data_IF_803168863778
#
_entry.id   IF_803168863778
#
_cell.length_a   1.000
_cell.length_b   1.000
_cell.length_c   1.000
_cell.angle_alpha   90.00
_cell.angle_beta   90.00
_cell.angle_gamma   90.00
#
_symmetry.space_group_name_H-M   'P 1'
#
loop_
_entity.id
_entity.type
_entity.pdbx_description
1 polymer ?
#
# COMPACT_ATOMS: atom_id res chain seq x y z
N UNK A 1 10.82 -64.21 23.94
CA UNK A 1 9.74 -64.02 24.85
C UNK A 1 8.93 -65.27 25.19
N UNK A 2 8.82 -66.15 25.76
CA UNK A 2 8.12 -67.39 26.29
C UNK A 2 6.55 -66.70 26.75
N UNK A 3 5.87 -67.17 25.76
CA UNK A 3 4.26 -66.71 26.04
C UNK A 3 4.00 -67.32 27.22
N UNK A 4 4.12 -68.70 26.78
CA UNK A 4 3.35 -69.43 28.26
C UNK A 4 4.21 -69.34 29.24
N UNK A 5 3.98 -68.89 30.42
CA UNK A 5 4.90 -69.41 31.94
C UNK A 5 4.29 -70.68 31.98
N UNK A 6 5.11 -71.30 33.10
CA UNK A 6 5.91 -72.73 33.37
C UNK A 6 4.67 -73.64 34.23
N UNK A 7 3.42 -72.89 34.51
CA UNK A 7 2.42 -73.31 35.17
C UNK A 7 1.59 -73.79 33.94
N UNK A 8 1.22 -72.89 33.17
CA UNK A 8 -0.20 -72.79 32.12
C UNK A 8 0.87 -74.18 31.14
N UNK A 9 2.23 -74.31 31.06
CA UNK A 9 2.81 -75.30 30.36
C UNK A 9 2.69 -76.85 31.14
N UNK A 10 2.84 -76.82 32.03
CA UNK A 10 2.28 -77.91 33.17
C UNK A 10 0.91 -78.15 33.22
N UNK A 11 -0.25 -77.15 33.38
CA UNK A 11 -1.79 -77.73 33.01
C UNK A 11 -1.96 -78.32 31.80
N UNK A 12 -1.32 -77.42 30.49
CA UNK A 12 -1.43 -78.22 29.46
C UNK A 12 -0.94 -80.18 29.34
N UNK A 13 0.02 -80.00 29.39
CA UNK A 13 1.01 -81.36 29.04
C UNK A 13 0.16 -82.46 30.31
N UNK A 14 -0.39 -81.67 31.40
CA UNK A 14 -1.25 -82.95 32.23
C UNK A 14 -2.48 -83.10 31.42
N UNK A 15 -3.63 -81.94 30.71
CA UNK A 15 -4.74 -82.30 30.11
C UNK A 15 -4.65 -83.23 29.24
N UNK A 16 -3.79 -83.66 28.22
CA UNK A 16 -3.96 -84.67 26.95
C UNK A 16 -2.93 -86.05 27.68
N UNK A 17 -3.83 -87.00 27.90
CA UNK A 17 -3.78 -88.04 28.49
C UNK A 17 -3.37 -89.02 27.28
N UNK A 18 -3.17 -90.39 27.54
CA UNK A 18 -2.99 -90.99 26.50
C UNK A 18 -3.40 -92.40 26.66
N UNK A 19 -5.10 -93.16 26.83
CA UNK A 19 -5.28 -93.82 27.12
C UNK A 19 -4.88 -95.21 26.15
N UNK A 20 -4.83 -96.12 26.63
CA UNK A 20 -4.49 -97.78 25.47
C UNK A 20 -5.24 -98.80 26.12
N UNK A 21 -6.19 -99.31 24.92
CA UNK A 21 -6.35 -100.63 25.36
C UNK A 21 -7.62 -101.49 24.43
N UNK A 22 -8.59 -102.41 24.63
CA UNK A 22 -8.62 -103.34 23.46
C UNK A 22 -10.16 -103.47 23.45
N UNK A 23 -10.91 -102.55 24.33
CA UNK A 23 -12.30 -102.18 24.55
C UNK A 23 -12.43 -100.62 23.99
N UNK A 24 -13.79 -100.77 23.02
CA UNK A 24 -14.18 -99.97 22.19
C UNK A 24 -14.79 -98.45 23.41
N UNK A 25 -14.43 -98.84 24.69
CA UNK A 25 -15.48 -97.91 25.66
C UNK A 25 -14.61 -96.87 25.99
N UNK A 26 -12.94 -97.35 25.73
CA UNK A 26 -11.85 -95.95 25.47
C UNK A 26 -12.21 -94.89 24.73
N UNK A 27 -12.54 -95.44 23.40
CA UNK A 27 -12.93 -94.84 22.35
C UNK A 27 -13.94 -93.60 22.94
N UNK A 28 -15.36 -93.85 23.17
CA UNK A 28 -16.18 -93.32 23.95
C UNK A 28 -15.76 -92.82 25.04
N UNK A 29 -15.10 -92.85 26.11
CA UNK A 29 -14.57 -92.01 27.29
C UNK A 29 -13.93 -90.75 26.34
N UNK A 30 -12.96 -91.18 25.65
CA UNK A 30 -12.34 -90.32 25.04
C UNK A 30 -12.95 -88.84 24.28
N UNK A 31 -14.25 -89.48 23.42
CA UNK A 31 -15.09 -88.54 22.69
C UNK A 31 -15.75 -87.64 24.13
N UNK A 32 -16.06 -88.74 25.03
CA UNK A 32 -17.07 -87.55 25.99
C UNK A 32 -16.30 -86.63 26.75
N UNK A 33 -14.92 -86.97 26.91
CA UNK A 33 -13.93 -86.18 27.74
C UNK A 33 -13.58 -84.94 26.58
N UNK A 34 -13.43 -84.95 25.38
CA UNK A 34 -13.30 -83.75 24.54
C UNK A 34 -14.71 -82.65 23.93
N UNK A 35 -16.03 -83.90 24.28
CA UNK A 35 -17.39 -83.14 24.72
C UNK A 35 -17.57 -81.93 25.46
N UNK A 36 -17.45 -82.89 27.19
CA UNK A 36 -16.84 -81.95 28.10
C UNK A 36 -16.33 -80.88 28.21
N UNK A 37 -15.26 -80.77 27.44
CA UNK A 37 -14.15 -79.33 27.34
C UNK A 37 -15.42 -78.46 26.33
N UNK A 38 -15.69 -78.78 25.49
CA UNK A 38 -16.64 -77.99 24.47
C UNK A 38 -17.97 -77.42 25.69
N UNK A 39 -18.36 -78.11 26.16
CA UNK A 39 -19.50 -77.62 27.02
C UNK A 39 -18.84 -76.78 28.17
N UNK A 40 -17.91 -76.82 28.93
CA UNK A 40 -17.40 -75.54 29.24
C UNK A 40 -16.83 -74.43 28.90
N UNK A 41 -16.31 -74.86 27.69
CA UNK A 41 -16.16 -73.55 26.87
C UNK A 41 -17.54 -72.59 26.37
N UNK A 42 -18.92 -73.71 26.24
CA UNK A 42 -19.52 -72.61 26.02
C UNK A 42 -20.76 -72.01 27.01
N UNK A 43 -20.36 -72.81 28.09
CA UNK A 43 -20.84 -72.28 29.35
C UNK A 43 -19.75 -71.31 29.95
N UNK A 44 -18.38 -70.74 29.76
CA UNK A 44 -17.97 -69.97 29.99
C UNK A 44 -18.26 -68.55 28.90
N UNK A 45 -18.46 -68.79 27.88
CA UNK A 45 -18.84 -68.04 26.37
C UNK A 45 -19.98 -68.19 25.98
N UNK A 46 -21.61 -67.86 26.48
CA UNK A 46 -22.62 -67.97 25.97
C UNK A 46 -22.89 -66.95 24.63
N UNK A 47 -23.72 -67.81 24.30
CA UNK A 47 -24.31 -66.62 22.72
C UNK A 47 -24.13 -65.15 22.94
N UNK A 48 -23.73 -63.87 22.70
CA UNK A 48 -22.65 -63.91 21.19
C UNK A 48 -21.57 -64.20 21.36
N UNK A 49 -20.83 -64.86 22.79
CA UNK A 49 -19.71 -64.54 22.66
C UNK A 49 -18.76 -65.66 22.10
N UNK A 50 -19.52 -66.43 21.98
CA UNK A 50 -19.23 -68.01 21.24
C UNK A 50 -17.83 -67.92 20.68
N UNK A 51 -17.84 -66.85 19.67
CA UNK A 51 -16.88 -66.73 18.55
C UNK A 51 -15.10 -66.32 19.60
N UNK A 52 -15.11 -66.09 21.10
CA UNK A 52 -13.93 -66.25 21.72
C UNK A 52 -13.37 -67.54 21.74
N UNK A 53 -14.39 -68.57 22.05
CA UNK A 53 -13.81 -70.15 21.98
C UNK A 53 -13.92 -70.83 20.40
N UNK A 54 -14.42 -70.43 19.58
CA UNK A 54 -14.77 -70.88 18.90
C UNK A 54 -13.95 -71.92 17.89
N UNK A 55 -12.82 -71.65 17.80
CA UNK A 55 -11.44 -72.25 17.31
C UNK A 55 -11.36 -73.14 18.45
N UNK A 56 -11.39 -73.19 19.82
CA UNK A 56 -11.06 -74.22 20.77
C UNK A 56 -12.20 -75.69 20.48
N UNK A 57 -13.48 -75.02 20.22
CA UNK A 57 -14.74 -75.70 20.02
C UNK A 57 -14.67 -76.15 18.74
N UNK A 58 -13.90 -75.98 17.86
CA UNK A 58 -13.80 -76.41 16.35
C UNK A 58 -12.38 -77.46 15.97
N UNK A 59 -11.72 -77.41 17.14
CA UNK A 59 -10.53 -78.44 17.56
C UNK A 59 -10.90 -79.59 18.17
N UNK A 60 -11.68 -79.50 18.76
CA UNK A 60 -12.41 -80.65 20.19
C UNK A 60 -13.45 -81.48 19.13
N UNK A 61 -13.90 -80.36 18.71
CA UNK A 61 -15.20 -80.89 17.36
C UNK A 61 -14.24 -82.06 16.03
N UNK A 62 -13.48 -81.77 15.83
CA UNK A 62 -12.78 -82.27 14.10
C UNK A 62 -12.09 -83.93 15.08
N UNK A 63 -11.71 -83.44 16.61
CA UNK A 63 -10.91 -84.79 17.41
C UNK A 63 -11.85 -85.48 17.71
N UNK A 64 -13.24 -85.18 18.21
CA UNK A 64 -14.41 -85.74 18.27
C UNK A 64 -14.48 -86.94 16.78
N UNK A 65 -14.62 -86.06 15.32
CA UNK A 65 -15.02 -86.69 14.15
C UNK A 65 -14.37 -88.14 13.72
N UNK A 66 -12.68 -87.30 14.21
CA UNK A 66 -11.22 -87.94 13.69
C UNK A 66 -11.45 -89.29 14.67
N UNK A 67 -11.77 -89.23 15.94
CA UNK A 67 -12.23 -90.57 17.02
C UNK A 67 -13.43 -91.37 17.27
N UNK A 68 -14.39 -91.09 16.16
CA UNK A 68 -15.82 -91.64 15.86
C UNK A 68 -15.24 -92.44 14.65
N UNK A 69 -14.45 -91.84 13.59
CA UNK A 69 -13.73 -93.06 12.50
C UNK A 69 -12.41 -93.75 12.64
N UNK A 70 -11.90 -93.80 13.73
CA UNK A 70 -10.78 -94.45 14.24
C UNK A 70 -10.97 -95.99 14.36
N UNK A 71 -10.68 -96.81 13.48
CA UNK A 71 -10.39 -98.42 13.65
C UNK A 71 -9.61 -98.97 15.05
N UNK A 72 -9.53 -100.13 15.30
CA UNK A 72 -8.49 -100.76 16.35
C UNK A 72 -7.17 -101.09 15.36
N UNK A 73 -6.20 -101.24 15.91
CA UNK A 73 -5.07 -100.82 15.11
C UNK A 73 -4.41 -102.13 16.09
N UNK A 74 -4.39 -103.67 15.32
CA UNK A 74 -3.68 -104.74 16.27
C UNK A 74 -4.73 -104.84 17.09
N UNK A 75 -5.65 -104.91 17.64
CA UNK A 75 -7.09 -104.96 18.79
C UNK A 75 -6.81 -103.91 19.41
N UNK A 76 -6.32 -103.32 19.65
CA UNK A 76 -5.69 -102.27 20.67
C UNK A 76 -6.26 -100.89 20.23
N UNK A 77 -6.83 -99.71 20.99
CA UNK A 77 -7.14 -98.58 20.58
C UNK A 77 -5.93 -97.32 20.87
N UNK A 78 -5.48 -97.00 20.19
CA UNK A 78 -4.44 -95.56 20.78
C UNK A 78 -5.11 -94.17 20.51
N UNK A 79 -5.66 -93.74 21.52
CA UNK A 79 -6.36 -92.13 21.35
C UNK A 79 -5.71 -91.82 22.16
N UNK A 80 -5.59 -90.12 21.96
CA UNK A 80 -5.72 -89.43 22.91
C UNK A 80 -7.20 -88.92 23.85
N UNK A 81 -7.37 -88.20 24.94
CA UNK A 81 -8.01 -87.83 25.48
C UNK A 81 -7.60 -86.77 26.69
N UNK A 82 -8.98 -86.41 27.25
CA UNK A 82 -8.78 -85.40 28.43
C UNK A 82 -8.61 -85.69 29.62
N UNK A 83 -7.74 -84.88 30.25
CA UNK A 83 -7.69 -85.46 32.04
C UNK A 83 -9.44 -84.57 32.67
N UNK A 84 -10.04 -85.72 33.68
CA UNK A 84 -10.88 -85.20 34.40
C UNK A 84 -10.99 -84.64 35.43
N UNK A 85 -9.36 -84.48 36.05
CA UNK A 85 -8.64 -83.35 36.68
C UNK A 85 -8.44 -81.75 36.67
N UNK A 86 -7.96 -82.09 35.01
CA UNK A 86 -7.83 -80.56 34.41
C UNK A 86 -8.71 -79.81 34.06
N UNK A 87 -10.01 -80.79 33.67
CA UNK A 87 -11.68 -80.04 33.42
C UNK A 87 -12.07 -79.87 34.05
N UNK A 88 -12.02 -80.19 35.21
CA UNK A 88 -13.02 -79.96 36.71
C UNK A 88 -12.14 -78.46 37.49
N UNK A 89 -10.48 -78.40 37.03
CA UNK A 89 -9.89 -77.19 37.47
C UNK A 89 -10.31 -76.05 35.87
N UNK A 90 -10.42 -76.56 35.20
CA UNK A 90 -11.14 -75.44 34.16
C UNK A 90 -12.44 -74.94 34.26
N UNK A 91 -13.20 -76.18 34.38
CA UNK A 91 -14.56 -75.23 34.97
C UNK A 91 -14.77 -74.52 36.06
N UNK A 92 -14.01 -74.90 36.76
CA UNK A 92 -13.86 -73.59 38.31
C UNK A 92 -13.31 -72.31 37.96
N UNK A 93 -13.28 -72.10 36.91
CA UNK A 93 -12.08 -70.79 36.60
C UNK A 93 -13.19 -69.90 35.77
N UNK A 94 -13.06 -68.48 36.18
CA UNK A 94 -14.21 -67.76 35.78
C UNK A 94 -13.85 -66.61 33.92
N UNK A 95 -14.75 -66.36 33.25
CA UNK A 95 -14.39 -66.56 31.80
C UNK A 95 -13.20 -66.05 31.82
N UNK A 96 -12.89 -64.54 32.25
CA UNK A 96 -11.22 -63.87 31.92
C UNK A 96 -10.08 -65.07 32.33
N UNK A 97 -10.02 -66.16 33.16
CA UNK A 97 -9.14 -66.10 33.21
C UNK A 97 -8.91 -67.76 32.66
N UNK A 98 -10.53 -68.63 32.05
CA UNK A 98 -10.45 -69.62 30.88
C UNK A 98 -9.85 -68.88 29.66
N UNK A 99 -10.43 -67.51 29.36
CA UNK A 99 -9.66 -67.07 28.13
C UNK A 99 -8.02 -67.39 28.25
N UNK A 100 -7.47 -66.99 29.05
CA UNK A 100 -5.64 -67.44 29.42
C UNK A 100 -5.03 -68.52 29.46
N UNK A 101 -6.02 -69.34 28.77
CA UNK A 101 -6.16 -71.02 28.47
C UNK A 101 -6.25 -71.24 27.21
N UNK A 102 -7.33 -71.04 26.70
CA UNK A 102 -7.80 -71.13 25.18
C UNK A 102 -6.50 -71.36 24.27
N UNK A 103 -5.36 -70.23 23.99
CA UNK A 103 -4.18 -70.52 23.38
C UNK A 103 -3.35 -71.14 23.65
N UNK A 104 -3.18 -71.75 24.81
CA UNK A 104 -2.29 -72.90 25.46
C UNK A 104 -3.12 -74.23 25.03
N UNK A 105 -4.05 -74.62 25.59
CA UNK A 105 -5.12 -75.60 24.83
C UNK A 105 -4.77 -76.00 23.75
N UNK A 106 -5.39 -74.83 22.65
CA UNK A 106 -5.55 -75.03 21.23
C UNK A 106 -3.58 -75.02 20.73
N UNK A 107 -2.79 -75.00 21.39
CA UNK A 107 -1.39 -75.26 21.04
C UNK A 107 -1.39 -76.53 21.15
N UNK A 108 -1.95 -77.04 22.48
CA UNK A 108 -1.83 -78.92 23.30
C UNK A 108 -2.29 -79.51 21.94
N UNK A 109 -3.77 -79.24 21.21
CA UNK A 109 -4.06 -79.71 20.40
C UNK A 109 -3.42 -79.81 18.57
N UNK A 110 -2.96 -79.05 18.52
CA UNK A 110 -2.33 -78.25 16.92
C UNK A 110 -0.54 -79.77 17.62
N UNK A 111 0.12 -79.89 18.64
CA UNK A 111 0.99 -80.54 19.04
C UNK A 111 0.72 -81.98 19.07
N UNK A 112 -0.18 -82.34 19.67
CA UNK A 112 -0.89 -83.80 20.32
C UNK A 112 -1.74 -84.80 18.37
N UNK A 113 -2.56 -84.03 17.95
CA UNK A 113 -3.31 -84.22 17.11
C UNK A 113 -2.94 -83.98 15.40
N UNK A 114 -1.85 -82.87 15.37
CA UNK A 114 -1.42 -82.22 14.17
C UNK A 114 -2.44 -81.37 13.51
N UNK A 115 -3.57 -80.74 14.48
CA UNK A 115 -4.24 -80.00 13.41
C UNK A 115 -3.90 -78.63 13.11
N UNK A 116 -3.75 -78.59 11.82
CA UNK A 116 -3.02 -77.99 11.08
C UNK A 116 -4.27 -76.64 10.19
N UNK A 117 -5.17 -76.87 10.65
CA UNK A 117 -6.66 -76.25 9.99
C UNK A 117 -6.80 -74.68 10.51
N UNK A 118 -7.24 -73.51 9.86
CA UNK A 118 -7.17 -72.57 10.56
C UNK A 118 -5.71 -71.73 11.03
N UNK A 119 -6.21 -70.49 10.73
CA UNK A 119 -5.33 -69.11 10.32
C UNK A 119 -3.73 -69.42 11.48
N UNK A 120 -2.66 -68.83 10.84
CA UNK A 120 -1.60 -68.74 12.02
C UNK A 120 -1.99 -67.84 12.86
N UNK A 121 -2.47 -67.65 14.08
CA UNK A 121 -2.57 -66.69 14.50
C UNK A 121 -1.19 -66.61 15.13
N UNK A 122 -0.96 -65.76 15.40
CA UNK A 122 0.73 -65.48 15.74
C UNK A 122 1.19 -66.41 17.02
N UNK A 123 -0.04 -65.98 18.38
CA UNK A 123 -0.27 -65.68 19.30
C UNK A 123 -0.15 -67.51 19.85
N UNK A 124 -1.38 -68.23 18.89
CA UNK A 124 -1.20 -69.31 18.92
C UNK A 124 0.48 -70.52 18.58
N UNK A 125 0.70 -70.10 17.53
CA UNK A 125 2.05 -70.17 17.07
C UNK A 125 2.89 -69.94 18.08
N UNK A 126 3.28 -69.20 18.34
CA UNK A 126 4.32 -68.55 19.95
C UNK A 126 4.00 -69.18 21.23
N UNK A 127 2.79 -69.82 21.37
CA UNK A 127 2.21 -70.31 22.14
C UNK A 127 2.82 -72.20 22.32
N UNK A 128 2.40 -72.68 20.98
CA UNK A 128 3.14 -73.76 20.30
C UNK A 128 4.82 -73.46 20.72
N UNK A 129 5.51 -72.86 19.69
CA UNK A 129 7.07 -72.62 20.35
C UNK A 129 7.11 -72.59 21.57
N UNK A 130 6.41 -71.99 22.48
CA UNK A 130 7.09 -72.09 24.11
C UNK A 130 6.34 -73.86 24.27
N UNK A 131 5.55 -74.15 24.04
CA UNK A 131 5.11 -75.44 24.47
C UNK A 131 6.10 -76.40 24.09
N UNK A 132 6.50 -76.23 23.18
CA UNK A 132 7.82 -77.82 21.98
C UNK A 132 9.03 -77.03 23.42
N UNK A 133 9.30 -76.07 23.63
CA UNK A 133 10.64 -75.52 24.71
C UNK A 133 10.32 -76.07 25.80
N UNK A 134 9.19 -76.08 26.49
CA UNK A 134 9.49 -76.09 27.50
C UNK A 134 9.27 -77.72 28.00
N UNK A 135 8.65 -78.71 26.99
CA UNK A 135 8.65 -80.38 26.57
C UNK A 135 10.12 -81.05 26.49
N UNK A 136 10.96 -79.38 25.23
CA UNK A 136 12.29 -80.17 25.34
C UNK A 136 13.20 -80.03 26.47
N UNK A 137 12.61 -79.26 27.15
CA UNK A 137 13.42 -78.57 28.90
C UNK A 137 13.13 -79.83 29.16
N UNK A 138 11.93 -79.90 29.85
CA UNK A 138 11.35 -80.86 31.06
C UNK A 138 11.79 -82.29 30.51
N UNK A 139 12.27 -82.83 29.17
CA UNK A 139 12.46 -84.23 28.95
C UNK A 139 14.17 -84.11 29.01
N UNK A 140 14.36 -83.55 29.39
CA UNK A 140 16.47 -83.51 30.05
C UNK A 140 16.38 -84.63 31.00
N UNK A 141 17.29 -85.23 31.09
CA UNK A 141 18.24 -85.73 32.02
C UNK A 141 18.28 -85.51 33.58
N UNK A 142 17.71 -85.79 34.54
CA UNK A 142 17.38 -85.27 36.26
C UNK A 142 18.54 -84.50 36.72
N UNK A 143 19.68 -84.17 36.24
CA UNK A 143 20.88 -83.21 36.46
C UNK A 143 20.54 -82.03 35.94
N UNK A 144 19.76 -81.74 34.83
CA UNK A 144 19.50 -80.63 34.48
C UNK A 144 18.44 -79.67 34.89
N UNK A 145 17.69 -80.09 35.39
CA UNK A 145 16.76 -79.37 36.15
C UNK A 145 16.94 -78.43 37.46
N UNK A 146 17.85 -79.24 38.10
CA UNK A 146 18.26 -78.41 39.05
C UNK A 146 19.59 -77.49 38.56
N UNK A 147 19.74 -77.09 37.45
CA UNK A 147 20.69 -75.77 36.92
C UNK A 147 19.75 -74.87 36.13
N UNK A 148 18.49 -75.47 35.76
CA UNK A 148 17.78 -74.26 34.67
C UNK A 148 16.66 -73.92 35.93
N UNK A 149 16.18 -74.14 36.90
CA UNK A 149 15.11 -73.64 37.73
C UNK A 149 15.42 -72.38 38.22
N UNK A 150 16.94 -72.27 38.63
CA UNK A 150 17.73 -70.85 39.23
C UNK A 150 17.81 -69.56 38.25
N UNK A 151 18.30 -70.05 36.88
CA UNK A 151 18.48 -69.52 35.77
C UNK A 151 16.84 -69.06 35.57
N UNK A 152 15.84 -69.71 35.10
CA UNK A 152 14.46 -69.21 34.62
C UNK A 152 14.28 -68.04 35.90
N UNK A 153 14.02 -68.08 37.26
CA UNK A 153 13.56 -67.24 38.04
C UNK A 153 14.47 -65.83 37.81
N UNK A 154 15.92 -66.06 37.74
CA UNK A 154 16.50 -64.74 37.62
C UNK A 154 15.58 -64.02 36.13
N UNK A 155 15.60 -64.92 34.64
CA UNK A 155 15.21 -64.34 33.40
C UNK A 155 13.50 -63.08 33.84
N UNK A 156 12.59 -64.14 34.51
CA UNK A 156 11.12 -63.49 35.12
C UNK A 156 11.44 -62.37 35.85
N UNK A 157 12.51 -62.31 36.87
CA UNK A 157 12.98 -61.12 37.49
C UNK A 157 13.58 -60.01 36.64
N UNK A 158 14.48 -60.15 35.56
CA UNK A 158 14.69 -59.46 34.53
C UNK A 158 13.93 -58.84 33.74
N UNK A 159 12.83 -59.81 32.92
CA UNK A 159 12.19 -59.21 32.15
C UNK A 159 10.47 -58.46 32.92
N UNK A 160 10.42 -58.62 33.95
CA UNK A 160 9.37 -57.71 34.85
C UNK A 160 10.11 -56.75 34.95
N UNK A 161 11.57 -56.34 35.47
CA UNK A 161 12.05 -54.83 35.91
C UNK A 161 12.17 -54.01 34.29
N UNK A 162 12.41 -54.98 33.11
CA UNK A 162 12.74 -53.74 31.60
C UNK A 162 11.17 -53.55 31.51
N UNK A 163 9.92 -54.37 32.15
CA UNK A 163 8.68 -54.03 31.34
C UNK A 163 7.73 -52.15 32.40
N UNK A 164 8.62 -52.54 33.80
CA UNK A 164 8.56 -51.01 34.33
C UNK A 164 9.09 -49.97 34.57
N UNK A 165 10.42 -50.38 33.43
CA UNK A 165 11.34 -48.98 32.88
C UNK A 165 10.54 -48.74 31.73
N UNK A 166 10.24 -49.35 30.76
CA UNK A 166 9.28 -49.07 29.40
C UNK A 166 8.41 -48.31 29.95
N UNK A 167 7.68 -48.59 31.19
CA UNK A 167 6.17 -47.77 31.40
C UNK A 167 6.20 -46.88 32.11
N UNK A 168 7.46 -46.61 32.92
CA UNK A 168 8.10 -45.20 32.82
C UNK A 168 8.07 -44.03 31.95
N UNK A 169 8.90 -45.04 31.07
CA UNK A 169 9.68 -44.30 29.89
C UNK A 169 8.25 -43.85 28.87
N UNK A 170 7.12 -44.27 28.91
CA UNK A 170 6.34 -44.32 27.94
C UNK A 170 5.05 -43.24 28.73
N UNK A 171 5.14 -43.05 29.78
CA UNK A 171 4.53 -42.26 30.76
C UNK A 171 5.28 -40.78 30.54
N UNK A 172 6.19 -40.50 30.55
CA UNK A 172 7.10 -39.65 30.10
C UNK A 172 7.07 -39.40 29.10
N UNK A 173 7.53 -39.46 28.08
CA UNK A 173 6.42 -39.49 26.48
C UNK A 173 5.17 -38.99 26.00
N UNK A 174 3.80 -39.78 26.72
CA UNK A 174 2.72 -39.22 26.95
C UNK A 174 2.98 -37.40 27.50
N UNK A 175 3.46 -37.43 28.44
CA UNK A 175 3.17 -35.85 29.65
C UNK A 175 4.02 -35.05 28.48
N UNK A 176 5.29 -34.87 28.09
CA UNK A 176 5.91 -34.38 26.86
C UNK A 176 4.75 -34.46 25.26
N UNK A 177 4.39 -35.02 25.24
CA UNK A 177 3.37 -35.07 24.33
C UNK A 177 1.67 -34.18 24.19
N UNK A 178 1.35 -34.29 25.74
CA UNK A 178 0.20 -33.27 26.34
C UNK A 178 0.82 -32.10 26.31
N UNK A 179 2.16 -32.06 26.73
CA UNK A 179 2.76 -30.49 27.03
C UNK A 179 2.80 -29.58 25.76
N UNK A 180 3.48 -30.60 24.57
CA UNK A 180 3.87 -29.93 23.61
C UNK A 180 2.26 -29.70 22.94
N UNK A 181 1.37 -30.34 22.97
CA UNK A 181 -0.20 -30.23 22.54
C UNK A 181 -0.50 -28.50 23.27
N UNK A 182 -0.59 -28.43 24.58
CA UNK A 182 -0.65 -27.63 25.18
C UNK A 182 0.06 -25.82 24.12
N UNK A 183 1.47 -26.12 24.26
CA UNK A 183 2.09 -25.07 23.80
C UNK A 183 1.62 -24.76 22.09
N UNK A 184 1.15 -25.55 21.30
CA UNK A 184 0.46 -25.56 20.01
C UNK A 184 -1.04 -24.48 19.88
N UNK A 185 -1.58 -25.21 21.00
CA UNK A 185 -2.41 -24.40 21.06
C UNK A 185 -2.69 -22.66 22.02
N UNK A 186 -1.40 -22.66 22.45
CA UNK A 186 -0.90 -21.25 23.21
C UNK A 186 -0.66 -20.40 21.97
N UNK A 187 0.27 -21.06 21.17
CA UNK A 187 0.64 -20.49 19.75
C UNK A 187 -0.20 -19.88 18.96
N UNK A 188 -0.65 -20.75 18.87
CA UNK A 188 -2.31 -20.70 17.74
C UNK A 188 -2.84 -19.20 18.19
N UNK A 189 -3.58 -19.44 19.69
CA UNK A 189 -4.15 -18.59 20.08
C UNK A 189 -3.62 -16.83 20.09
N UNK A 190 -1.99 -16.86 20.28
CA UNK A 190 -1.39 -15.63 20.36
C UNK A 190 -1.14 -15.50 18.70
N UNK A 191 -1.12 -16.02 18.01
CA UNK A 191 -0.74 -15.77 16.54
C UNK A 191 -2.05 -15.31 15.98
N UNK A 192 -3.25 -16.11 16.69
CA UNK A 192 -4.59 -15.11 15.90
C UNK A 192 -5.19 -13.85 16.76
N UNK A 193 -5.12 -13.63 18.07
CA UNK A 193 -4.83 -12.42 18.32
C UNK A 193 -3.58 -11.28 18.13
N UNK A 194 -2.39 -11.71 17.78
CA UNK A 194 -1.05 -11.18 16.91
C UNK A 194 -2.38 -10.66 15.67
N UNK A 195 -2.70 -11.44 14.83
CA UNK A 195 -3.53 -11.02 13.19
C UNK A 195 -4.65 -10.37 13.48
N UNK A 196 -5.27 -10.49 14.55
CA UNK A 196 -6.61 -9.52 14.82
C UNK A 196 -5.98 -7.92 15.03
N UNK A 197 -4.85 -7.92 16.35
CA UNK A 197 -4.24 -5.93 16.66
C UNK A 197 -3.99 -5.53 15.10
N UNK A 198 -2.93 -6.43 14.65
CA UNK A 198 -1.93 -6.32 13.35
C UNK A 198 -3.02 -5.47 12.34
N UNK A 199 -4.10 -6.30 12.10
CA UNK A 199 -5.48 -5.84 11.16
C UNK A 199 -6.22 -4.33 11.44
N UNK A 200 -6.69 -4.72 12.82
CA UNK A 200 -6.76 -3.14 13.41
C UNK A 200 -5.82 -1.78 13.19
N UNK A 201 -4.71 -2.13 13.59
CA UNK A 201 -3.56 -1.15 13.64
C UNK A 201 -3.27 -0.95 11.79
N UNK A 202 -3.99 -1.93 10.93
CA UNK A 202 -3.73 -1.67 9.78
C UNK A 202 -4.99 -0.39 9.20
N UNK A 203 -5.76 -1.21 9.43
CA UNK A 203 -6.91 -0.49 9.54
C UNK A 203 -7.22 0.99 9.93
N UNK A 204 -6.56 1.22 11.30
CA UNK A 204 -6.55 2.50 11.43
C UNK A 204 -5.09 3.57 10.59
N UNK A 205 -3.67 2.69 10.40
CA UNK A 205 -3.20 3.51 9.31
C UNK A 205 -3.41 3.76 8.20
N UNK A 206 -4.82 3.08 7.54
CA UNK A 206 -4.88 3.26 6.36
C UNK A 206 -6.07 4.38 6.88
N UNK A 207 -7.19 4.66 7.77
CA UNK A 207 -7.81 5.66 7.87
C UNK A 207 -7.31 7.10 7.89
N UNK A 208 -5.99 7.01 8.67
CA UNK A 208 -5.07 8.13 8.83
C UNK A 208 -4.62 8.58 7.57
N UNK A 209 -3.94 7.59 7.03
CA UNK A 209 -3.37 8.32 5.61
C UNK A 209 -4.38 8.74 4.88
N UNK A 210 -5.34 7.81 4.57
CA UNK A 210 -7.16 8.86 3.79
C UNK A 210 -7.10 10.20 4.46
N UNK A 211 -6.98 10.55 5.74
CA UNK A 211 -7.41 11.94 6.34
C UNK A 211 -6.49 12.47 5.98
N UNK A 212 -4.79 11.99 6.33
CA UNK A 212 -3.69 13.14 5.53
C UNK A 212 -3.86 13.26 3.90
N UNK A 213 -4.50 12.40 3.35
CA UNK A 213 -4.30 12.62 1.45
C UNK A 213 -5.54 13.60 1.00
N UNK A 214 -6.62 13.60 2.10
CA UNK A 214 -7.58 14.87 2.15
C UNK A 214 -7.37 16.39 2.68
N UNK A 215 -6.50 16.02 3.91
CA UNK A 215 -5.55 17.34 4.27
C UNK A 215 -5.02 17.97 3.17
N UNK A 216 -3.69 17.11 2.56
CA UNK A 216 -2.70 17.77 1.37
C UNK A 216 -3.73 18.29 0.34
N UNK A 217 -5.19 17.15 -0.08
CA UNK A 217 -5.79 17.80 -1.36
C UNK A 217 -6.06 19.47 -0.81
N UNK A 218 -6.82 19.63 0.48
CA UNK A 218 -7.34 21.13 0.92
C UNK A 218 -6.39 21.76 0.67
N UNK A 219 -5.19 21.61 1.33
CA UNK A 219 -3.95 22.69 1.29
C UNK A 219 -3.93 23.03 -0.10
N UNK A 220 -3.73 22.39 -1.06
CA UNK A 220 -3.60 22.40 -2.70
C UNK A 220 -4.40 23.08 -3.36
N UNK A 221 -5.70 22.59 -2.56
CA UNK A 221 -6.86 23.64 -2.86
C UNK A 221 -6.67 24.80 -2.57
N UNK A 222 -6.64 25.50 -1.27
CA UNK A 222 -6.19 26.69 -0.66
C UNK A 222 -4.78 27.53 -1.17
N UNK A 223 -3.86 26.60 -1.96
CA UNK A 223 -2.73 27.39 -2.09
C UNK A 223 -3.07 27.86 -3.70
N UNK A 224 -3.66 26.72 -5.03
CA UNK A 224 -4.23 27.21 -5.57
C UNK A 224 -5.85 28.51 -5.63
N UNK A 225 -5.90 28.68 -4.64
CA UNK A 225 -7.13 29.83 -4.52
C UNK A 225 -6.50 30.61 -4.02
N UNK A 226 -5.06 30.81 -3.17
CA UNK A 226 -4.86 32.38 -2.78
C UNK A 226 -3.66 32.60 -3.62
N UNK A 227 -3.14 31.60 -4.51
CA UNK A 227 -2.64 32.25 -5.46
C UNK A 227 -3.26 33.03 -6.61
N UNK A 228 -4.40 32.62 -7.18
CA UNK A 228 -5.54 33.06 -7.92
C UNK A 228 -5.70 34.51 -7.40
N UNK A 229 -6.31 34.57 -6.06
CA UNK A 229 -6.43 35.82 -5.14
C UNK A 229 -5.51 36.87 -4.83
N UNK A 230 -3.83 36.57 -5.20
CA UNK A 230 -3.24 37.35 -5.02
C UNK A 230 -2.88 37.98 -6.15
N UNK A 231 -2.85 36.86 -7.66
CA UNK A 231 -2.47 37.65 -8.71
C UNK A 231 -3.53 38.61 -9.21
N UNK A 232 -5.24 38.53 -8.57
CA UNK A 232 -6.25 39.08 -8.92
C UNK A 232 -5.74 41.10 -7.87
N UNK A 233 -5.28 40.83 -7.05
CA UNK A 233 -5.19 41.56 -6.36
C UNK A 233 -3.93 42.84 -6.91
N UNK A 234 -2.68 42.12 -7.21
CA UNK A 234 -1.73 42.28 -7.50
C UNK A 234 -2.09 42.84 -9.10
N UNK A 235 -2.83 42.66 -9.72
CA UNK A 235 -3.36 42.79 -10.56
C UNK A 235 -4.53 43.93 -10.37
N UNK A 236 -4.98 44.52 -9.69
CA UNK A 236 -5.59 45.61 -9.60
C UNK A 236 -4.97 46.46 -8.59
N UNK A 237 -3.88 46.26 -7.92
CA UNK A 237 -3.43 47.80 -7.35
C UNK A 237 -2.17 47.89 -8.33
N UNK A 238 -1.34 47.26 -9.15
CA UNK A 238 -0.91 47.99 -10.41
C UNK A 238 -1.31 48.81 -11.23
N UNK A 239 -2.35 48.16 -11.56
CA UNK A 239 -3.57 49.12 -12.77
C UNK A 239 -3.84 50.30 -11.85
N UNK A 240 -4.66 50.13 -10.53
CA UNK A 240 -5.03 51.84 -10.05
C UNK A 240 -4.04 52.64 -9.52
N UNK A 241 -2.93 52.23 -9.77
CA UNK A 241 -1.27 53.32 -9.89
C UNK A 241 -1.43 53.95 -10.83
N UNK A 242 -1.76 53.04 -12.03
CA UNK A 242 -0.83 53.34 -13.31
C UNK A 242 -2.33 54.52 -13.47
N UNK A 243 -3.85 54.03 -13.36
CA UNK A 243 -4.65 54.96 -13.58
C UNK A 243 -4.59 56.20 -13.09
N UNK A 244 -3.78 56.72 -11.56
CA UNK A 244 -3.68 57.78 -10.98
C UNK A 244 -2.60 58.32 -11.36
N UNK A 245 -1.78 57.71 -11.99
CA UNK A 245 -0.80 58.50 -12.83
C UNK A 245 -0.98 58.86 -14.14
N UNK A 246 -1.90 58.28 -14.71
CA UNK A 246 -1.91 59.09 -16.08
C UNK A 246 -3.38 60.08 -15.92
N UNK A 247 -4.20 60.08 -14.99
CA UNK A 247 -4.99 60.91 -14.77
C UNK A 247 -4.32 62.28 -14.18
N UNK A 248 -3.12 62.17 -13.44
CA UNK A 248 -2.59 63.58 -13.26
C UNK A 248 -1.72 64.36 -14.69
N UNK A 249 -1.30 63.33 -15.57
CA UNK A 249 -1.14 63.73 -16.49
C UNK A 249 -1.67 63.99 -17.19
N UNK A 250 -3.09 63.54 -17.57
CA UNK A 250 -4.23 64.24 -18.68
C UNK A 250 -4.40 65.48 -18.25
N UNK A 251 -4.21 65.91 -16.73
CA UNK A 251 -4.83 67.26 -16.18
C UNK A 251 -4.15 68.20 -16.14
N UNK A 252 -2.19 67.84 -15.89
CA UNK A 252 -1.43 68.44 -15.90
C UNK A 252 -1.53 68.72 -17.44
N UNK A 253 -1.25 67.92 -18.08
CA UNK A 253 -1.84 68.77 -20.10
C UNK A 253 -2.69 69.48 -20.66
N UNK A 254 -3.67 69.01 -19.95
CA UNK A 254 -4.58 70.23 -20.25
C UNK A 254 -5.04 71.18 -19.33
N UNK A 255 -4.25 71.49 -17.97
CA UNK A 255 -3.86 72.68 -17.55
C UNK A 255 -3.04 73.76 -18.55
N UNK A 256 -1.49 73.27 -19.02
CA UNK A 256 -0.50 73.53 -20.11
C UNK A 256 -1.04 74.22 -21.40
N UNK A 257 -2.37 73.44 -21.88
CA UNK A 257 -3.30 73.71 -23.17
C UNK A 257 -3.81 74.84 -23.07
N UNK A 258 -5.21 74.76 -21.84
CA UNK A 258 -5.27 75.71 -21.70
C UNK A 258 -4.74 77.16 -21.79
N UNK A 259 -3.34 76.91 -20.41
CA UNK A 259 -2.67 78.11 -20.26
C UNK A 259 -2.16 78.53 -21.23
N UNK A 260 -1.75 77.77 -22.17
CA UNK A 260 -0.71 77.85 -23.47
C UNK A 260 -1.81 79.06 -24.78
N UNK A 261 -2.83 78.50 -24.21
CA UNK A 261 -4.35 79.08 -25.56
C UNK A 261 -4.58 80.69 -25.54
N UNK A 262 -4.43 80.64 -23.94
CA UNK A 262 -4.73 81.82 -23.27
C UNK A 262 -3.79 82.70 -23.78
N UNK A 263 -2.60 82.43 -23.59
CA UNK A 263 -1.07 83.19 -23.71
C UNK A 263 -0.96 83.60 -25.07
N UNK A 264 -1.38 82.98 -25.92
CA UNK A 264 -1.56 83.12 -27.36
C UNK A 264 -2.48 83.92 -27.88
N UNK A 265 -3.83 83.84 -27.01
CA UNK A 265 -5.04 84.85 -27.35
C UNK A 265 -4.20 85.96 -26.71
N UNK A 266 -3.61 86.46 -25.17
CA UNK A 266 -3.22 87.68 -25.55
C UNK A 266 -1.77 87.73 -25.82
N UNK A 267 -1.18 87.17 -26.20
CA UNK A 267 -0.48 87.50 -27.33
C UNK A 267 -0.89 88.21 -28.79
N UNK A 268 -1.75 87.48 -29.27
CA UNK A 268 -2.25 88.24 -29.94
C UNK A 268 -2.87 89.04 -29.95
N UNK A 269 -4.04 89.61 -29.09
CA UNK A 269 -4.82 90.67 -28.86
C UNK A 269 -4.58 91.67 -28.33
N UNK A 270 -2.89 91.57 -27.27
CA UNK A 270 -1.90 92.51 -27.01
C UNK A 270 -1.80 93.74 -27.43
N UNK A 271 -1.43 93.37 -28.57
CA UNK A 271 -0.77 94.45 -29.72
C UNK A 271 -2.01 95.41 -30.18
N UNK A 272 -3.05 94.18 -30.52
CA UNK A 272 -4.08 94.58 -31.25
C UNK A 272 -4.65 95.97 -30.26
N UNK A 273 -5.06 95.36 -28.96
CA UNK A 273 -5.76 96.22 -27.74
C UNK A 273 -4.70 97.49 -27.40
N UNK A 274 -3.83 97.57 -27.27
CA UNK A 274 -2.65 98.29 -27.21
C UNK A 274 -2.68 99.39 -28.14
N UNK A 275 -2.38 99.43 -29.23
CA UNK A 275 -2.68 99.93 -30.94
C UNK A 275 -4.36 100.93 -30.62
N UNK A 276 -5.10 100.19 -30.36
CA UNK A 276 -6.34 101.22 -30.16
C UNK A 276 -6.45 101.84 -29.06
N UNK A 277 -5.96 101.34 -27.81
CA UNK A 277 -5.97 102.22 -26.29
C UNK A 277 -5.24 103.27 -26.48
N UNK A 278 -4.09 103.24 -26.66
CA UNK A 278 -2.74 104.08 -26.63
C UNK A 278 -2.22 104.54 -28.46
N UNK A 279 -2.98 104.64 -28.88
CA UNK A 279 -2.91 105.29 -30.58
C UNK A 279 -2.54 106.85 -30.43
N UNK A 280 -2.68 107.80 -29.61
CA UNK A 280 -1.99 108.75 -29.48
C UNK A 280 -0.39 108.78 -29.19
N UNK A 281 -0.02 107.82 -27.95
CA UNK A 281 1.31 107.85 -27.40
C UNK A 281 2.29 106.89 -28.78
N UNK A 282 1.51 105.82 -29.13
CA UNK A 282 2.40 105.13 -29.86
C UNK A 282 2.54 105.77 -31.74
N UNK A 283 1.96 106.47 -32.12
CA UNK A 283 2.29 107.68 -33.22
C UNK A 283 2.77 108.85 -32.28
N UNK A 284 3.01 109.50 -31.01
CA UNK A 284 4.02 109.87 -30.66
C UNK A 284 5.77 109.35 -30.54
N UNK A 285 5.32 108.23 -30.23
CA UNK A 285 6.52 107.51 -29.82
C UNK A 285 7.49 107.04 -31.14
N UNK A 286 6.52 106.92 -32.33
CA UNK A 286 6.68 106.49 -33.99
C UNK A 286 7.50 107.88 -34.45
N UNK A 287 6.96 108.78 -33.95
CA UNK A 287 7.58 110.35 -34.32
C UNK A 287 8.82 110.28 -33.82
N UNK A 288 9.09 110.34 -32.15
CA UNK A 288 10.33 110.83 -31.97
C UNK A 288 11.43 109.70 -32.52
N UNK A 289 11.16 108.11 -32.99
CA UNK A 289 11.84 107.65 -33.18
C UNK A 289 12.61 107.66 -34.58
N UNK A 290 11.82 108.35 -35.87
CA UNK A 290 11.55 109.06 -36.82
C UNK A 290 13.16 110.47 -36.23
N UNK A 291 12.34 111.51 -35.34
CA UNK A 291 13.12 112.62 -35.47
C UNK A 291 14.41 112.37 -34.53
N UNK A 292 14.45 111.36 -34.22
CA UNK A 292 15.65 110.90 -33.15
C UNK A 292 16.90 110.77 -33.98
N UNK A 293 16.20 109.48 -35.03
CA UNK A 293 17.05 109.33 -36.16
C UNK A 293 17.08 110.04 -37.14
N UNK A 294 16.70 111.51 -37.84
CA UNK A 294 16.93 112.50 -38.34
C UNK A 294 18.57 112.90 -38.19
N UNK A 295 18.74 112.96 -39.41
CA UNK A 295 20.09 113.13 -39.54
C UNK A 295 20.25 114.86 -39.33
N UNK A 296 21.06 115.11 -38.48
CA UNK A 296 20.99 116.84 -38.22
C UNK A 296 21.46 117.67 -39.20
N UNK A 297 20.55 118.59 -39.82
CA UNK A 297 20.69 119.66 -40.95
C UNK A 297 21.88 121.07 -40.30
N UNK A 298 21.36 121.04 -39.11
CA UNK A 298 22.01 122.50 -38.87
C UNK A 298 22.84 122.02 -37.26
N UNK A 299 24.11 123.00 -37.04
CA UNK A 299 24.88 122.72 -35.54
C UNK A 299 24.09 123.50 -34.65
N UNK A 300 24.49 123.38 -33.08
CA UNK A 300 23.94 124.26 -32.53
C UNK A 300 24.20 125.95 -32.06
N UNK A 301 24.55 126.19 -33.44
CA UNK A 301 24.56 127.76 -33.71
C UNK A 301 23.74 128.19 -34.64
N UNK A 302 22.78 126.98 -35.47
CA UNK A 302 22.15 127.55 -36.92
C UNK A 302 22.40 127.40 -38.02
N UNK A 303 23.73 126.85 -38.15
CA UNK A 303 24.87 127.27 -39.56
C UNK A 303 24.03 125.38 -40.09
N UNK A 304 23.83 125.21 -41.91
CA UNK A 304 23.74 124.50 -42.27
C UNK A 304 25.24 123.42 -42.15
N UNK A 305 24.91 121.96 -41.31
CA UNK A 305 26.46 121.26 -41.69
C UNK A 305 26.26 120.91 -43.24
N UNK A 306 27.80 120.28 -43.93
CA UNK A 306 28.01 119.81 -44.92
C UNK A 306 26.92 118.53 -45.34
N UNK A 307 25.83 118.63 -46.18
CA UNK A 307 25.42 117.64 -46.77
C UNK A 307 25.58 116.19 -46.63
N UNK A 308 24.66 115.00 -46.00
CA UNK A 308 25.42 113.67 -45.38
C UNK A 308 25.82 112.87 -46.52
N UNK A 309 27.09 112.29 -46.13
CA UNK A 309 26.94 111.32 -46.76
C UNK A 309 26.57 110.24 -47.28
N UNK A 310 26.14 110.17 -48.20
CA UNK A 310 25.42 108.53 -48.40
C UNK A 310 25.30 107.29 -47.61
N UNK A 311 27.06 107.22 -46.95
CA UNK A 311 27.21 105.99 -46.03
C UNK A 311 26.58 106.34 -44.93
N UNK A 312 26.41 107.77 -44.23
CA UNK A 312 25.25 107.96 -43.02
C UNK A 312 24.34 107.86 -43.37
N UNK A 313 23.57 108.51 -44.43
CA UNK A 313 21.91 108.16 -45.04
C UNK A 313 21.68 106.49 -44.62
N UNK A 314 22.92 105.67 -45.22
CA UNK A 314 22.51 104.28 -45.40
C UNK A 314 22.19 103.82 -44.06
N UNK A 315 23.42 103.83 -43.36
CA UNK A 315 23.37 103.55 -41.66
C UNK A 315 22.19 103.82 -40.96
N UNK A 316 21.80 105.26 -40.93
CA UNK A 316 20.65 105.62 -40.13
C UNK A 316 18.94 104.68 -40.86
N UNK A 317 19.49 104.65 -41.91
CA UNK A 317 18.41 104.03 -42.51
C UNK A 317 18.08 102.56 -42.07
N UNK A 318 19.54 102.29 -42.14
CA UNK A 318 19.67 100.26 -41.20
C UNK A 318 19.12 100.35 -39.85
N UNK A 319 19.98 100.97 -39.45
CA UNK A 319 19.37 101.77 -37.77
C UNK A 319 18.03 101.37 -37.28
N UNK A 320 17.36 102.27 -38.17
CA UNK A 320 15.93 102.57 -38.09
C UNK A 320 15.02 101.35 -38.21
N UNK A 321 15.53 100.76 -39.49
CA UNK A 321 14.93 99.10 -39.92
C UNK A 321 15.13 98.23 -38.78
N UNK A 322 16.46 98.41 -37.97
CA UNK A 322 16.66 97.29 -36.58
C UNK A 322 15.30 97.10 -35.74
N UNK A 323 15.88 99.07 -35.34
CA UNK A 323 14.79 99.11 -34.17
C UNK A 323 13.88 98.94 -34.27
N UNK A 324 12.85 98.72 -34.94
CA UNK A 324 11.27 98.21 -36.00
C UNK A 324 10.98 96.32 -35.75
N UNK A 325 12.53 96.17 -37.21
CA UNK A 325 12.26 95.04 -37.23
C UNK A 325 12.92 93.89 -36.10
N UNK A 326 14.03 94.15 -34.94
CA UNK A 326 14.10 92.85 -34.13
C UNK A 326 13.06 92.96 -33.32
N UNK A 327 12.51 93.70 -32.42
CA UNK A 327 11.28 93.21 -31.58
C UNK A 327 9.89 92.60 -32.35
N UNK A 328 9.94 93.07 -33.47
CA UNK A 328 8.65 92.31 -34.63
C UNK A 328 9.50 90.70 -34.37
N UNK A 329 10.33 90.72 -34.64
CA UNK A 329 10.83 88.94 -34.93
C UNK A 329 11.14 88.25 -33.80
N UNK A 330 11.64 89.09 -32.71
CA UNK A 330 11.54 88.10 -31.38
C UNK A 330 10.33 87.88 -30.66
N UNK A 331 9.27 88.60 -31.28
CA UNK A 331 7.98 89.04 -30.98
C UNK A 331 7.25 87.06 -31.69
N UNK A 332 7.34 87.79 -32.96
CA UNK A 332 6.84 86.41 -33.77
C UNK A 332 7.40 85.14 -33.36
N UNK A 333 8.73 85.34 -33.03
CA UNK A 333 9.59 84.38 -32.87
C UNK A 333 9.04 83.57 -31.26
N UNK A 334 8.69 84.37 -30.53
CA UNK A 334 8.11 84.08 -29.06
C UNK A 334 6.94 83.19 -29.58
N UNK A 335 6.16 84.12 -30.32
CA UNK A 335 4.57 83.33 -30.35
C UNK A 335 4.78 81.72 -31.02
N UNK A 336 6.04 81.54 -31.83
CA UNK A 336 6.24 80.55 -32.50
C UNK A 336 6.46 79.46 -31.08
N UNK A 337 7.29 79.96 -30.36
CA UNK A 337 7.81 78.95 -29.31
C UNK A 337 6.55 78.50 -28.83
N UNK A 338 5.50 79.40 -28.19
CA UNK A 338 4.28 79.28 -27.71
C UNK A 338 3.66 78.25 -28.55
N UNK A 339 2.95 78.45 -29.33
CA UNK A 339 2.50 77.55 -30.51
C UNK A 339 3.01 76.32 -30.52
N UNK A 340 4.37 76.08 -30.54
CA UNK A 340 5.04 75.18 -30.68
C UNK A 340 4.54 74.17 -29.17
N UNK A 341 4.92 75.21 -27.86
CA UNK A 341 4.63 74.06 -26.89
C UNK A 341 3.01 74.22 -26.63
N UNK A 342 2.05 74.52 -26.88
CA UNK A 342 0.65 74.48 -26.67
C UNK A 342 0.38 73.26 -27.58
N UNK A 343 1.22 72.53 -29.43
CA UNK A 343 1.08 71.82 -29.86
C UNK A 343 1.14 70.62 -29.40
N UNK A 344 2.58 70.73 -29.08
CA UNK A 344 2.85 69.81 -27.78
C UNK A 344 2.47 68.68 -26.71
N UNK A 345 1.92 69.89 -25.63
CA UNK A 345 0.56 70.21 -24.61
C UNK A 345 -0.60 69.02 -25.43
N UNK A 346 -1.34 69.28 -26.38
CA UNK A 346 -2.03 69.17 -27.37
C UNK A 346 -1.71 66.88 -27.14
N UNK A 347 -1.11 67.14 -28.19
CA UNK A 347 -0.15 65.68 -28.28
C UNK A 347 0.04 65.05 -27.41
N UNK A 348 -0.06 65.34 -26.14
CA UNK A 348 0.54 64.82 -24.61
C UNK A 348 -0.93 64.75 -23.70
N UNK A 349 -1.81 65.55 -24.39
CA UNK A 349 -3.02 65.24 -23.87
C UNK A 349 -3.85 64.03 -24.37
N UNK A 350 -3.55 64.16 -25.88
CA UNK A 350 -4.42 63.18 -26.69
C UNK A 350 -3.55 61.12 -26.13
N UNK A 351 -2.64 61.56 -26.18
CA UNK A 351 -1.50 59.82 -26.12
C UNK A 351 -1.91 60.24 -24.01
N UNK A 352 -2.07 60.62 -23.39
CA UNK A 352 -2.82 60.67 -22.07
C UNK A 352 -3.91 59.73 -22.05
N UNK A 353 -5.26 60.67 -23.16
CA UNK A 353 -6.48 60.30 -23.05
C UNK A 353 -6.91 58.97 -23.64
N UNK A 354 -5.36 58.10 -24.59
CA UNK A 354 -5.60 57.32 -25.37
C UNK A 354 -5.45 56.23 -24.58
N UNK A 355 -3.97 56.39 -23.60
CA UNK A 355 -4.04 55.49 -22.34
C UNK A 355 -4.70 55.33 -21.10
N UNK A 356 -5.49 56.59 -20.89
CA UNK A 356 -6.37 56.39 -19.63
C UNK A 356 -7.69 55.36 -20.52
N UNK A 357 -8.05 55.81 -21.67
CA UNK A 357 -9.40 54.87 -22.25
C UNK A 357 -8.85 53.22 -22.29
N UNK A 358 -7.39 53.03 -22.58
CA UNK A 358 -7.33 51.57 -23.11
C UNK A 358 -6.88 50.86 -21.30
N UNK A 359 -6.60 51.86 -20.50
CA UNK A 359 -6.72 51.06 -19.28
C UNK A 359 -8.07 51.32 -18.47
N UNK A 360 -9.17 51.57 -18.86
CA UNK A 360 -10.82 51.45 -18.27
C UNK A 360 -11.17 50.21 -19.42
N UNK A 361 -11.07 50.08 -20.33
CA UNK A 361 -11.21 48.80 -21.20
C UNK A 361 -10.60 47.86 -20.53
N UNK A 362 -9.29 47.36 -20.16
CA UNK A 362 -8.43 46.38 -19.71
C UNK A 362 -9.46 46.35 -18.09
N UNK A 363 -9.90 47.46 -17.79
CA UNK A 363 -10.32 47.23 -16.02
C UNK A 363 -11.52 46.50 -16.72
N UNK A 364 -12.72 47.21 -17.32
CA UNK A 364 -13.99 47.03 -18.00
C UNK A 364 -13.69 44.83 -18.45
N UNK A 365 -12.19 44.56 -18.86
CA UNK A 365 -12.03 43.17 -19.42
C UNK A 365 -11.94 42.08 -17.92
N UNK A 366 -11.01 42.41 -17.29
CA UNK A 366 -11.13 42.14 -16.16
C UNK A 366 -12.05 41.48 -15.22
N UNK A 367 -12.87 43.10 -15.07
CA UNK A 367 -14.18 43.02 -13.78
C UNK A 367 -15.06 42.32 -14.75
N UNK A 368 -15.61 41.85 -15.84
CA UNK A 368 -16.21 40.79 -16.81
C UNK A 368 -15.96 39.23 -16.67
N UNK A 369 -15.03 38.82 -15.93
CA UNK A 369 -14.15 37.53 -16.19
C UNK A 369 -13.60 37.29 -18.08
N UNK A 370 -14.26 37.91 -19.04
CA UNK A 370 -14.50 37.53 -19.97
C UNK A 370 -13.21 37.17 -21.30
N UNK A 371 -12.42 37.60 -20.46
CA UNK A 371 -11.08 37.64 -21.64
C UNK A 371 -10.04 36.97 -20.91
N UNK A 372 -9.51 36.31 -22.10
CA UNK A 372 -8.61 34.95 -21.94
C UNK A 372 -7.06 35.62 -21.78
N UNK A 373 -5.96 35.27 -21.01
CA UNK A 373 -5.47 35.48 -20.54
C UNK A 373 -4.34 36.07 -21.69
N UNK A 374 -4.12 35.87 -22.85
CA UNK A 374 -3.61 36.49 -23.77
C UNK A 374 -4.14 37.78 -24.36
N UNK A 375 -5.53 38.15 -24.60
CA UNK A 375 -5.97 39.34 -24.22
C UNK A 375 -5.58 40.09 -23.68
N UNK A 376 -5.13 40.08 -22.00
CA UNK A 376 -4.97 40.65 -21.62
C UNK A 376 -3.50 41.13 -21.58
N UNK A 377 -2.83 40.36 -21.78
CA UNK A 377 -1.20 41.06 -22.41
C UNK A 377 -0.95 41.36 -23.28
N UNK A 378 -1.76 41.16 -24.66
CA UNK A 378 -1.61 42.39 -25.50
C UNK A 378 -1.75 43.68 -24.94
N UNK A 379 -3.31 43.90 -24.37
CA UNK A 379 -3.65 45.29 -24.25
C UNK A 379 -2.35 45.53 -22.99
N UNK A 380 -2.07 45.25 -22.13
CA UNK A 380 -0.24 45.47 -21.13
C UNK A 380 0.43 45.91 -22.27
N UNK A 381 0.92 45.30 -23.13
CA UNK A 381 1.76 45.19 -24.24
C UNK A 381 1.53 47.10 -24.71
N UNK A 382 0.20 47.17 -25.25
CA UNK A 382 -0.03 48.45 -25.64
C UNK A 382 -0.01 49.30 -24.96
N UNK A 383 -0.44 48.85 -23.75
CA UNK A 383 -0.01 50.21 -22.27
C UNK A 383 1.09 51.16 -22.43
N UNK A 384 2.31 50.12 -22.74
CA UNK A 384 3.50 50.20 -22.23
C UNK A 384 4.67 50.41 -23.32
N UNK A 385 3.68 50.43 -24.96
CA UNK A 385 4.52 50.71 -25.95
C UNK A 385 4.68 52.60 -25.93
N UNK A 386 6.11 53.11 -26.38
CA UNK A 386 6.25 54.39 -26.85
C UNK A 386 5.04 54.64 -27.52
N UNK A 387 4.73 55.95 -27.07
CA UNK A 387 3.50 56.80 -27.91
C UNK A 387 4.38 56.89 -29.48
N UNK A 388 3.39 56.95 -30.52
CA UNK A 388 3.35 56.73 -31.67
C UNK A 388 4.18 57.99 -32.26
N UNK A 389 5.62 58.16 -32.61
CA UNK A 389 6.12 58.94 -33.10
C UNK A 389 7.45 59.33 -32.22
N UNK A 390 7.88 58.06 -30.86
CA UNK A 390 9.08 58.45 -30.24
C UNK A 390 9.64 56.89 -30.22
N UNK A 391 10.24 56.08 -31.13
CA UNK A 391 11.43 55.48 -31.33
C UNK A 391 10.45 53.85 -32.14
N UNK A 392 11.94 53.43 -32.89
CA UNK A 392 11.76 52.75 -33.95
C UNK A 392 10.75 51.68 -34.63
N UNK A 393 10.15 51.75 -35.48
CA UNK A 393 9.45 50.54 -36.06
C UNK A 393 10.12 49.37 -35.90
N UNK A 394 9.58 48.92 -34.88
CA UNK A 394 9.40 47.26 -34.25
C UNK A 394 8.27 46.88 -35.09
N UNK A 395 8.61 46.13 -36.01
CA UNK A 395 7.62 45.57 -37.31
C UNK A 395 6.95 45.03 -36.24
N UNK A 396 5.37 44.59 -36.35
CA UNK A 396 4.61 43.58 -35.47
C UNK A 396 5.14 42.39 -35.92
N UNK A 397 4.65 41.50 -34.48
CA UNK A 397 5.52 40.29 -34.35
C UNK A 397 4.30 39.59 -35.37
N UNK A 398 4.67 38.63 -36.63
CA UNK A 398 4.22 38.39 -37.14
C UNK A 398 3.03 37.13 -36.64
N UNK A 399 1.50 37.08 -36.25
CA UNK A 399 0.77 36.70 -36.12
C UNK A 399 0.94 34.91 -35.76
N UNK A 400 1.27 34.38 -36.88
CA UNK A 400 2.02 32.95 -37.89
C UNK A 400 2.65 32.73 -36.08
N UNK A 401 3.82 33.34 -35.51
CA UNK A 401 4.80 32.89 -34.71
C UNK A 401 3.72 32.63 -33.50
N UNK A 402 2.95 33.31 -33.22
CA UNK A 402 1.99 33.08 -31.86
C UNK A 402 1.13 31.46 -32.23
N UNK A 403 0.35 30.93 -33.26
CA UNK A 403 0.12 30.09 -33.71
C UNK A 403 0.59 28.60 -34.16
N UNK A 404 1.94 28.60 -34.16
CA UNK A 404 3.09 28.26 -34.39
C UNK A 404 3.09 27.49 -32.71
N UNK A 405 3.48 28.21 -32.16
CA UNK A 405 3.57 27.97 -30.68
C UNK A 405 2.82 27.82 -29.69
N UNK A 406 1.34 27.93 -30.70
CA UNK A 406 -0.07 27.11 -29.76
C UNK A 406 -0.23 25.85 -30.30
N UNK A 407 0.42 25.78 -31.46
CA UNK A 407 0.43 24.31 -32.39
C UNK A 407 1.03 23.18 -31.72
N UNK A 408 2.02 23.32 -30.81
CA UNK A 408 2.94 22.63 -30.49
C UNK A 408 3.96 21.80 -31.70
N UNK A 409 5.02 22.38 -32.08
CA UNK A 409 6.14 22.10 -32.57
C UNK A 409 7.46 22.25 -32.11
N UNK A 410 8.19 21.74 -31.22
CA UNK A 410 9.50 22.18 -30.82
C UNK A 410 10.79 21.79 -31.91
N UNK A 411 11.55 22.69 -32.18
CA UNK A 411 12.62 22.52 -32.90
C UNK A 411 13.37 21.63 -32.34
N UNK A 412 13.73 20.80 -32.25
CA UNK A 412 14.71 19.86 -31.60
C UNK A 412 16.43 20.47 -32.07
N UNK A 413 16.68 20.89 -30.68
CA UNK A 413 17.93 20.86 -30.98
C UNK A 413 18.89 20.77 -29.79
#
# INVERSE_FOLDING_TARGET
>A
MLSMNYEKYLFVEKLFIYPQGRERSIVDESIASHRRLIAIAEFAYPSPQTFIAEDLIAAANRTIEYLEGQDAIDGTFYCYALSQEQLDELNSKNSNEFYNYIEPILAGYRLKFRDNTNSLEPSVLDELVSLISWQTMSSGPESIHSIIQPKLEIFEKEATARAQQLLEIVSKYMKLFDDQKLLHAQASEATAKAQIELTAAGHTFEQKAVALEDRSNKIDDNIRQLSADLDAQVARFGTEAARKLWGERERQSRIALIASSVAIFLMIASPIGLAICFTPEVLHYLAQIVAASALQTTDATGQPLPTPSDAQVTIAAISRLVIVTVPIFLYIWAIRLVVRFNSRSLMLLDDARLRLTMLDTFFHLIEKEGAVKEDRALVLNALFRPAPGHGDNVEPPNFTELVTKAMGTGPGK
#
